data_IF_034953729978
#
_entry.id   IF_034953729978
#
_cell.length_a   1.000
_cell.length_b   1.000
_cell.length_c   1.000
_cell.angle_alpha   90.00
_cell.angle_beta   90.00
_cell.angle_gamma   90.00
#
_symmetry.space_group_name_H-M   'P 1'
#
loop_
_entity.id
_entity.type
_entity.pdbx_description
1 polymer ?
#
# COMPACT_ATOMS: atom_id res chain seq x y z
N UNK A 1 16.99 0.94 0.65
CA UNK A 1 18.36 2.11 0.29
C UNK A 1 19.25 0.75 0.26
N UNK A 2 19.77 0.61 -1.20
CA UNK A 2 21.11 -0.17 -1.12
C UNK A 2 22.32 0.11 -0.34
N UNK A 3 22.09 -0.83 0.22
CA UNK A 3 23.94 -0.77 0.96
C UNK A 3 25.37 0.03 0.29
N UNK A 4 25.40 0.89 0.85
CA UNK A 4 26.86 1.69 0.19
C UNK A 4 27.62 1.00 -0.43
N UNK A 5 28.14 1.14 -1.49
CA UNK A 5 29.28 0.14 -2.51
C UNK A 5 30.44 -0.43 -1.99
N UNK A 6 30.43 0.29 -0.94
CA UNK A 6 31.92 -0.01 -0.48
C UNK A 6 31.48 -0.50 1.19
N UNK A 7 30.22 -0.92 1.13
CA UNK A 7 30.23 -1.68 2.56
C UNK A 7 30.41 -0.94 4.04
N UNK A 8 30.18 0.41 3.87
CA UNK A 8 30.04 1.06 5.30
C UNK A 8 28.49 1.03 5.40
N UNK A 9 28.33 1.23 6.85
CA UNK A 9 26.53 1.18 7.34
C UNK A 9 26.45 2.29 6.87
N UNK A 10 25.29 3.18 6.08
CA UNK A 10 24.93 4.30 5.64
C UNK A 10 24.65 4.85 7.25
N UNK A 11 24.59 5.85 7.99
CA UNK A 11 24.02 6.53 9.12
C UNK A 11 22.19 6.72 9.05
N UNK A 12 21.39 6.42 9.77
CA UNK A 12 20.33 5.88 10.01
C UNK A 12 19.74 7.65 9.70
N UNK A 13 20.36 8.59 10.13
CA UNK A 13 19.44 10.09 9.66
C UNK A 13 20.12 10.10 8.41
N UNK A 14 20.93 9.71 7.36
CA UNK A 14 20.92 9.99 6.01
C UNK A 14 19.55 8.89 5.28
N UNK A 15 19.74 7.67 5.83
CA UNK A 15 18.34 7.01 5.61
C UNK A 15 17.00 7.27 5.65
N UNK A 16 16.70 8.02 6.56
CA UNK A 16 15.57 8.75 7.29
C UNK A 16 15.62 9.65 6.25
N UNK A 17 16.36 10.50 5.85
CA UNK A 17 16.50 11.54 5.17
C UNK A 17 15.94 11.46 3.45
N UNK A 18 16.59 10.62 3.07
CA UNK A 18 16.51 9.64 1.77
C UNK A 18 15.33 9.40 1.79
N UNK A 19 14.71 8.47 2.77
CA UNK A 19 13.34 7.75 2.40
C UNK A 19 12.20 9.35 2.39
N UNK A 20 12.29 9.86 2.96
CA UNK A 20 11.65 11.02 3.55
C UNK A 20 11.30 11.80 1.87
N UNK A 21 12.89 12.00 1.34
CA UNK A 21 12.92 12.87 0.21
C UNK A 21 12.56 12.09 -0.73
N UNK A 22 12.18 10.74 -0.91
CA UNK A 22 11.65 10.04 -1.86
C UNK A 22 10.07 10.27 -1.67
N UNK A 23 9.92 9.94 -0.75
CA UNK A 23 8.20 9.60 -0.65
C UNK A 23 7.97 11.46 -1.03
N UNK A 24 8.38 12.49 -0.44
CA UNK A 24 8.47 14.27 -0.96
C UNK A 24 8.19 14.08 -2.40
N UNK A 25 9.28 13.52 -3.46
CA UNK A 25 9.17 13.51 -4.66
C UNK A 25 8.52 13.07 -5.55
N UNK A 26 7.37 11.65 -4.53
CA UNK A 26 6.74 10.98 -5.22
C UNK A 26 5.27 11.32 -4.87
N UNK A 27 5.47 12.39 -3.93
CA UNK A 27 4.02 12.95 -3.51
C UNK A 27 3.99 14.57 -4.88
N UNK A 28 5.16 14.82 -4.76
CA UNK A 28 5.55 15.89 -5.90
C UNK A 28 4.99 15.75 -7.44
N UNK A 29 5.60 14.51 -8.18
CA UNK A 29 5.04 13.67 -9.14
C UNK A 29 3.85 14.11 -9.37
N UNK A 30 3.35 13.28 -8.40
CA UNK A 30 2.14 13.09 -8.47
C UNK A 30 0.54 14.11 -8.40
N UNK A 31 0.67 14.63 -7.51
CA UNK A 31 0.01 15.96 -6.93
C UNK A 31 0.21 17.24 -7.63
N UNK A 32 1.35 17.25 -8.33
CA UNK A 32 2.11 18.99 -8.56
C UNK A 32 1.45 19.93 -7.89
N UNK A 33 1.18 20.72 -8.69
CA UNK A 33 0.44 21.76 -7.78
C UNK A 33 -0.59 21.98 -7.08
N UNK A 34 -1.32 20.98 -7.44
CA UNK A 34 -2.60 20.52 -6.58
C UNK A 34 -2.57 19.51 -5.44
N UNK A 35 -3.30 20.04 -4.68
CA UNK A 35 -3.34 19.91 -2.93
C UNK A 35 -4.43 18.59 -2.93
N UNK A 36 -4.33 17.46 -1.87
CA UNK A 36 -5.71 16.80 -1.53
C UNK A 36 -6.24 17.25 -0.51
N UNK A 37 -7.39 17.04 0.23
CA UNK A 37 -8.26 17.02 0.91
C UNK A 37 -7.80 16.26 2.65
N UNK A 38 -7.10 15.02 2.18
CA UNK A 38 -6.63 14.70 3.64
C UNK A 38 -5.29 14.08 2.88
N UNK A 39 -4.17 14.41 3.11
CA UNK A 39 -2.81 13.22 3.73
C UNK A 39 -2.24 12.45 4.26
N UNK A 40 -2.41 11.38 3.83
CA UNK A 40 -1.54 10.14 5.08
C UNK A 40 -0.80 9.40 4.20
N UNK A 41 0.12 9.35 5.27
CA UNK A 41 0.96 8.28 5.66
C UNK A 41 0.63 6.82 5.87
N UNK A 42 0.83 6.06 5.52
CA UNK A 42 0.74 4.23 5.80
C UNK A 42 2.24 3.74 6.07
N UNK A 43 2.55 2.75 6.90
CA UNK A 43 3.69 1.87 6.63
C UNK A 43 3.42 0.66 7.34
N UNK A 44 3.65 0.00 7.43
CA UNK A 44 4.59 -1.91 7.66
C UNK A 44 5.71 -1.83 9.01
N UNK A 45 6.52 -0.75 8.41
CA UNK A 45 8.23 -1.30 8.70
C UNK A 45 8.47 0.02 9.28
N UNK A 46 8.17 1.03 8.76
CA UNK A 46 8.41 2.32 9.77
C UNK A 46 8.05 2.58 11.38
N UNK A 47 7.34 1.37 12.05
CA UNK A 47 6.49 1.35 13.16
C UNK A 47 8.20 1.84 14.04
N UNK A 48 8.77 1.50 14.05
CA UNK A 48 10.32 2.39 15.01
C UNK A 48 10.10 3.42 15.00
N UNK A 49 10.60 3.91 13.33
CA UNK A 49 10.78 5.46 13.16
C UNK A 49 9.31 6.28 13.80
N UNK A 50 8.21 5.72 13.29
CA UNK A 50 6.84 6.40 13.29
C UNK A 50 6.06 6.85 15.12
N UNK A 51 6.23 5.49 15.85
CA UNK A 51 6.05 5.63 16.96
C UNK A 51 6.73 6.51 18.11
N UNK A 52 8.19 6.58 18.12
CA UNK A 52 8.89 7.01 18.72
C UNK A 52 9.39 8.76 18.40
N UNK A 53 9.69 9.35 19.14
CA UNK A 53 10.02 10.83 18.89
C UNK A 53 11.49 10.65 18.33
N UNK A 54 12.17 10.03 17.83
CA UNK A 54 13.80 9.77 17.75
C UNK A 54 14.35 11.00 16.87
N UNK A 55 15.46 11.41 16.58
CA UNK A 55 15.63 11.94 15.90
C UNK A 55 15.67 11.58 14.07
N UNK A 56 15.72 10.11 13.71
CA UNK A 56 15.26 9.62 12.97
C UNK A 56 14.19 10.29 12.38
N UNK A 57 12.93 10.15 13.29
CA UNK A 57 11.85 10.25 13.10
C UNK A 57 11.14 11.34 12.27
N UNK A 58 12.21 12.72 13.14
CA UNK A 58 12.23 14.43 12.93
C UNK A 58 12.63 14.75 11.11
N UNK A 59 13.65 13.79 10.95
CA UNK A 59 15.09 14.09 9.47
C UNK A 59 13.95 13.46 8.73
N UNK A 60 13.23 12.15 9.25
CA UNK A 60 12.39 11.51 7.41
C UNK A 60 10.73 13.20 7.53
N UNK A 61 10.52 13.25 8.74
CA UNK A 61 9.24 13.70 8.23
C UNK A 61 9.62 15.60 8.11
N UNK A 62 11.08 16.00 8.47
CA UNK A 62 11.26 17.48 8.00
C UNK A 62 11.65 16.82 6.27
N UNK A 63 12.47 15.76 5.56
CA UNK A 63 12.71 15.89 5.06
C UNK A 63 11.04 15.24 4.10
N UNK A 64 10.31 15.06 4.24
CA UNK A 64 8.86 14.49 3.62
C UNK A 64 8.23 16.23 3.63
N UNK A 65 8.01 16.70 4.33
CA UNK A 65 7.45 18.26 3.97
C UNK A 65 8.23 19.05 2.77
N UNK A 66 8.98 18.32 2.83
CA UNK A 66 10.06 19.27 1.59
C UNK A 66 9.88 21.16 1.40
N UNK A 67 10.12 21.31 0.61
CA UNK A 67 10.53 23.15 0.42
C UNK A 67 9.31 23.86 0.44
N UNK A 68 7.83 23.18 0.79
CA UNK A 68 6.47 23.87 0.44
C UNK A 68 6.52 23.29 2.09
N UNK A 69 6.77 22.52 2.84
CA UNK A 69 6.15 22.49 4.34
C UNK A 69 4.66 21.77 4.42
N UNK A 70 4.31 20.87 3.29
CA UNK A 70 3.56 20.40 3.17
C UNK A 70 3.48 18.81 3.77
N UNK A 71 3.12 18.39 4.72
CA UNK A 71 2.95 17.71 5.67
C UNK A 71 1.60 16.49 6.10
N UNK A 72 2.35 15.06 6.31
CA UNK A 72 0.89 14.21 6.48
C UNK A 72 -0.04 15.20 7.64
N UNK A 73 -1.47 14.84 7.06
CA UNK A 73 -2.20 14.87 7.91
C UNK A 73 -2.45 14.48 9.74
N UNK A 74 -1.88 12.87 8.94
CA UNK A 74 -1.42 11.92 9.89
C UNK A 74 -0.81 10.61 9.56
N UNK A 75 0.14 9.89 10.08
CA UNK A 75 0.80 8.70 9.94
C UNK A 75 0.54 7.65 10.69
N UNK A 76 0.46 6.30 10.13
CA UNK A 76 -0.49 5.10 10.96
C UNK A 76 0.69 4.08 10.69
N UNK A 77 0.51 3.05 11.21
CA UNK A 77 1.31 1.84 11.16
C UNK A 77 0.95 0.43 12.00
N UNK A 78 -0.31 0.94 12.42
CA UNK A 78 -1.06 0.34 13.50
C UNK A 78 -1.74 -0.99 12.56
N UNK A 79 -2.08 -1.14 11.58
CA UNK A 79 -2.88 -2.02 10.26
C UNK A 79 -1.78 -2.78 9.86
N UNK A 80 -0.04 -2.84 9.93
CA UNK A 80 0.49 -3.30 9.06
C UNK A 80 0.02 -2.96 7.58
N UNK A 81 0.66 -4.46 6.81
CA UNK A 81 -0.13 -4.37 5.10
C UNK A 81 -1.17 -3.78 4.95
N UNK A 82 -2.73 -3.87 6.01
CA UNK A 82 -4.00 -3.54 6.31
C UNK A 82 -4.36 -2.24 5.97
N UNK A 83 -3.14 -1.57 6.52
CA UNK A 83 -3.02 -0.49 6.90
C UNK A 83 -3.85 0.52 6.08
N UNK A 84 -3.46 0.80 4.66
CA UNK A 84 -4.09 1.63 3.64
C UNK A 84 -5.87 1.41 3.56
N UNK A 85 -6.13 0.18 3.74
CA UNK A 85 -7.83 0.05 3.86
C UNK A 85 -7.98 0.14 5.17
N UNK A 86 -7.77 0.25 6.39
CA UNK A 86 -7.97 0.98 7.32
C UNK A 86 -8.57 3.01 7.12
N UNK A 87 -7.77 2.92 6.67
CA UNK A 87 -7.45 4.89 6.09
C UNK A 87 -8.65 5.05 5.29
N UNK A 88 -8.85 4.32 3.68
CA UNK A 88 -9.48 4.64 3.24
C UNK A 88 -10.82 4.16 3.62
N UNK A 89 -11.22 3.30 4.62
CA UNK A 89 -12.61 3.03 5.29
C UNK A 89 -12.92 4.64 6.40
N UNK A 90 -12.24 5.26 6.61
CA UNK A 90 -12.03 6.06 7.60
C UNK A 90 -12.88 7.76 6.31
N UNK A 91 -11.22 7.70 5.73
CA UNK A 91 -12.03 8.68 4.74
C UNK A 91 -13.75 8.30 3.67
N UNK A 92 -14.17 7.08 3.93
CA UNK A 92 -15.20 7.58 3.16
C UNK A 92 -16.43 7.11 4.33
N UNK A 93 -15.93 6.79 5.52
CA UNK A 93 -17.02 7.55 6.28
C UNK A 93 -16.99 9.25 6.44
N UNK A 94 -15.87 9.96 6.73
CA UNK A 94 -15.66 11.08 6.67
C UNK A 94 -16.36 11.61 5.35
N UNK A 95 -16.47 11.26 3.80
CA UNK A 95 -16.92 11.58 2.75
C UNK A 95 -18.14 11.54 2.80
N UNK A 96 -18.89 10.33 3.48
CA UNK A 96 -20.47 10.53 4.01
C UNK A 96 -21.40 11.31 4.76
N UNK A 97 -20.11 12.16 5.93
CA UNK A 97 -20.40 13.22 6.59
C UNK A 97 -20.07 15.08 5.81
N UNK A 98 -19.08 14.90 5.24
CA UNK A 98 -18.69 16.27 4.81
C UNK A 98 -18.65 16.25 3.34
N UNK A 99 -18.92 15.29 2.46
CA UNK A 99 -19.01 15.59 1.02
C UNK A 99 -17.56 14.52 0.35
N UNK A 100 -17.76 14.94 -0.83
CA UNK A 100 -16.73 13.86 -1.21
C UNK A 100 -14.87 14.37 -0.99
N UNK A 101 -14.14 13.84 -1.32
CA UNK A 101 -12.52 14.15 -0.86
C UNK A 101 -11.88 13.57 -1.81
N UNK A 102 -10.57 13.82 -1.92
CA UNK A 102 -9.15 13.43 -2.70
C UNK A 102 -8.15 13.24 -1.44
N UNK A 103 -7.70 12.20 -1.17
CA UNK A 103 -7.00 11.66 -0.37
C UNK A 103 -5.59 11.60 -1.23
N UNK A 104 -4.40 11.75 -1.06
CA UNK A 104 -3.13 11.57 -0.77
C UNK A 104 -2.98 10.64 0.17
N UNK A 105 -2.19 9.67 -0.46
CA UNK A 105 -2.61 8.48 0.20
C UNK A 105 -0.79 7.80 -0.02
N UNK A 106 0.50 7.96 0.93
CA UNK A 106 1.44 7.40 0.30
C UNK A 106 2.02 5.67 1.70
N UNK A 107 1.98 4.61 0.88
CA UNK A 107 2.30 3.50 1.91
C UNK A 107 4.01 3.40 1.53
N UNK A 108 4.48 3.43 2.67
CA UNK A 108 5.97 3.48 2.86
C UNK A 108 6.28 2.68 3.75
N UNK A 109 7.17 1.54 2.89
CA UNK A 109 7.67 0.29 3.52
C UNK A 109 9.21 0.20 2.78
N UNK A 110 10.10 0.78 3.68
CA UNK A 110 11.56 0.72 3.53
C UNK A 110 12.18 0.76 5.08
N UNK A 111 13.00 -0.27 5.33
CA UNK A 111 13.59 -0.27 6.30
C UNK A 111 14.42 0.66 6.63
N UNK A 112 14.74 1.49 7.63
CA UNK A 112 15.53 2.79 8.22
C UNK A 112 16.53 1.62 9.02
N UNK A 113 16.19 0.93 9.87
CA UNK A 113 17.37 0.56 10.62
C UNK A 113 18.07 -0.81 10.33
N UNK A 114 17.97 -1.45 9.09
CA UNK A 114 18.54 -2.86 8.71
C UNK A 114 18.17 -3.95 9.52
N UNK A 115 16.95 -3.75 10.16
CA UNK A 115 16.30 -5.45 10.56
C UNK A 115 16.25 -6.54 9.77
N UNK A 116 16.88 -7.49 9.66
CA UNK A 116 17.03 -8.83 8.95
C UNK A 116 15.84 -9.42 8.57
N UNK A 117 14.52 -8.98 9.70
CA UNK A 117 13.23 -9.89 10.18
C UNK A 117 12.66 -9.03 8.47
N UNK A 118 12.56 -7.92 8.61
CA UNK A 118 12.14 -7.27 7.32
C UNK A 118 12.64 -7.87 5.85
N UNK A 119 13.77 -8.50 5.81
CA UNK A 119 14.44 -8.39 4.48
C UNK A 119 14.13 -10.21 3.69
N UNK A 120 13.52 -10.72 4.98
CA UNK A 120 12.25 -11.88 4.53
C UNK A 120 12.33 -12.92 5.63
N UNK A 121 11.36 -13.67 5.41
CA UNK A 121 11.22 -14.93 6.38
C UNK A 121 10.42 -15.26 6.05
N UNK A 122 10.01 -17.00 6.43
CA UNK A 122 9.29 -18.13 5.93
C UNK A 122 7.62 -18.14 5.24
N UNK A 123 7.11 -16.69 6.09
CA UNK A 123 5.69 -16.34 6.02
C UNK A 123 5.28 -15.66 4.92
N UNK A 124 6.63 -14.83 4.64
CA UNK A 124 6.31 -14.11 3.18
C UNK A 124 7.19 -14.23 2.32
N UNK A 125 8.12 -14.91 2.54
CA UNK A 125 9.57 -14.99 1.50
C UNK A 125 10.47 -13.79 1.69
N UNK A 126 10.71 -13.65 0.41
CA UNK A 126 11.84 -11.85 0.32
C UNK A 126 11.29 -10.98 0.48
N UNK A 127 11.45 -9.93 0.78
CA UNK A 127 10.59 -8.60 0.87
C UNK A 127 11.09 -7.80 -0.47
N UNK A 128 10.31 -6.80 -0.94
CA UNK A 128 10.30 -6.00 -1.69
C UNK A 128 10.06 -4.25 -0.59
N UNK A 129 10.93 -3.39 -1.37
CA UNK A 129 10.81 -1.97 0.12
C UNK A 129 10.51 -1.05 -1.25
N UNK A 130 9.85 -0.31 -1.03
CA UNK A 130 9.32 1.01 -1.67
C UNK A 130 8.49 2.31 -1.33
N UNK A 131 8.25 2.65 -2.01
CA UNK A 131 6.86 4.25 -1.90
C UNK A 131 6.01 4.09 -2.92
N UNK A 132 4.68 3.42 -2.35
CA UNK A 132 3.25 3.68 -3.28
C UNK A 132 2.92 4.70 -3.08
N UNK A 133 2.82 5.42 -3.87
CA UNK A 133 1.75 6.91 -3.84
C UNK A 133 0.51 7.01 -4.56
N UNK A 134 -0.73 7.20 -4.32
CA UNK A 134 -1.86 7.19 -4.63
C UNK A 134 -2.95 8.51 -4.63
N UNK A 135 -3.06 8.44 -5.21
CA UNK A 135 -3.90 10.15 -5.76
C UNK A 135 -5.84 9.52 -5.30
N UNK A 136 -6.60 9.62 -5.12
CA UNK A 136 -8.07 8.77 -4.93
C UNK A 136 -8.92 9.73 -4.40
N UNK A 137 -9.55 9.74 -5.20
CA UNK A 137 -10.89 10.28 -5.02
C UNK A 137 -12.37 9.39 -4.21
N UNK A 138 -12.48 9.87 -3.05
CA UNK A 138 -13.33 9.16 -2.56
C UNK A 138 -15.01 9.55 -2.19
N UNK A 139 -15.73 8.85 -2.11
CA UNK A 139 -17.22 9.26 -1.93
C UNK A 139 -17.72 10.03 -3.19
N UNK A 140 -17.33 10.05 -4.26
CA UNK A 140 -17.76 10.38 -6.06
C UNK A 140 -18.42 8.80 -6.05
N UNK A 141 -19.23 9.71 -6.87
CA UNK A 141 -20.31 8.37 -7.45
C UNK A 141 -19.81 8.35 -9.06
N UNK A 142 -19.58 9.38 -9.54
CA UNK A 142 -19.19 9.36 -10.78
C UNK A 142 -17.47 8.77 -10.39
N UNK A 143 -16.95 7.81 -11.63
CA UNK A 143 -15.79 7.42 -11.99
C UNK A 143 -14.55 8.32 -12.07
N UNK A 144 -13.18 8.35 -11.27
CA UNK A 144 -12.94 6.75 -10.65
C UNK A 144 -13.22 7.23 -8.79
N UNK A 145 -13.86 6.40 -8.35
CA UNK A 145 -13.85 6.45 -7.11
C UNK A 145 -13.80 5.15 -6.42
N UNK A 146 -13.40 5.04 -5.13
CA UNK A 146 -13.15 4.35 -4.55
C UNK A 146 -14.51 3.92 -3.17
N UNK A 147 -15.57 2.95 -3.83
CA UNK A 147 -17.15 3.52 -3.37
C UNK A 147 -17.43 2.35 -2.54
N UNK A 148 -16.41 1.16 -1.56
CA UNK A 148 -16.69 0.30 -0.91
C UNK A 148 -15.34 -0.61 -0.65
N UNK A 149 -15.14 -0.33 0.82
CA UNK A 149 -13.87 -0.87 1.53
C UNK A 149 -14.77 -1.41 3.03
N UNK A 150 -13.68 -3.44 2.83
CA UNK A 150 -14.35 -3.75 3.98
C UNK A 150 -12.42 -4.00 4.30
N UNK A 151 -12.77 -3.59 5.32
CA UNK A 151 -11.78 -3.73 6.65
C UNK A 151 -11.52 -4.14 7.74
N UNK A 152 -11.36 -5.64 8.27
CA UNK A 152 -11.40 -6.70 9.06
C UNK A 152 -10.44 -6.85 10.08
N UNK A 153 -10.65 -7.76 11.19
CA UNK A 153 -9.46 -8.36 12.13
C UNK A 153 -9.96 -9.91 11.72
N UNK A 154 -9.24 -10.82 11.69
CA UNK A 154 -9.52 -12.31 11.86
C UNK A 154 -8.60 -13.00 12.92
N UNK A 155 -8.78 -14.02 13.50
CA UNK A 155 -7.24 -14.71 14.39
C UNK A 155 -6.47 -15.16 13.34
N UNK A 156 -5.34 -14.69 13.26
CA UNK A 156 -4.19 -14.88 12.25
C UNK A 156 -3.88 -16.21 11.56
N UNK A 157 -4.05 -17.56 12.56
CA UNK A 157 -4.31 -18.62 12.11
C UNK A 157 -5.12 -19.07 11.13
N UNK A 158 -6.31 -18.28 11.02
CA UNK A 158 -7.18 -18.27 9.86
C UNK A 158 -7.94 -17.50 9.51
N UNK A 159 -6.54 -16.50 8.97
CA UNK A 159 -7.41 -14.38 8.48
C UNK A 159 -6.50 -15.07 7.04
N UNK A 160 -5.71 -15.96 6.78
CA UNK A 160 -5.72 -16.08 5.42
C UNK A 160 -6.93 -17.23 4.34
N UNK A 161 -7.58 -17.36 5.34
CA UNK A 161 -8.85 -18.79 4.54
C UNK A 161 -10.30 -17.37 4.66
N UNK A 162 -9.89 -16.91 5.68
CA UNK A 162 -10.98 -15.60 5.74
C UNK A 162 -10.73 -14.52 4.89
N UNK A 163 -9.90 -13.72 4.73
CA UNK A 163 -9.49 -13.21 3.57
C UNK A 163 -10.18 -13.81 2.36
N UNK A 164 -9.52 -14.44 1.98
CA UNK A 164 -10.31 -15.44 0.55
C UNK A 164 -11.60 -15.71 0.56
N UNK A 165 -12.05 -16.22 1.74
CA UNK A 165 -13.64 -16.18 1.47
C UNK A 165 -14.27 -14.68 1.17
N UNK A 166 -14.20 -14.03 1.88
CA UNK A 166 -14.33 -12.54 2.26
C UNK A 166 -13.88 -11.76 0.40
N UNK A 167 -13.03 -11.96 0.23
CA UNK A 167 -12.57 -12.02 -1.47
C UNK A 167 -13.62 -11.91 -2.34
N UNK A 168 -13.56 -13.82 -2.19
CA UNK A 168 -14.21 -14.11 -3.31
C UNK A 168 -16.44 -13.92 -3.19
N UNK A 169 -16.58 -13.54 -2.03
CA UNK A 169 -18.04 -13.22 -1.94
C UNK A 169 -18.25 -11.32 -2.06
N UNK A 170 -16.85 -10.57 -1.94
CA UNK A 170 -16.84 -9.46 -2.17
C UNK A 170 -17.25 -9.07 -3.60
N UNK A 171 -15.98 -9.91 -4.37
CA UNK A 171 -16.27 -9.89 -6.13
C UNK A 171 -17.21 -10.87 -6.88
N UNK A 172 -17.98 -11.54 -5.89
CA UNK A 172 -19.28 -12.39 -6.74
C UNK A 172 -20.22 -11.39 -6.58
N UNK A 173 -20.42 -10.58 -5.63
CA UNK A 173 -21.42 -9.17 -5.65
C UNK A 173 -21.23 -8.12 -6.66
N UNK A 174 -19.68 -7.99 -7.18
CA UNK A 174 -19.42 -7.22 -8.17
C UNK A 174 -19.23 -7.63 -9.22
N UNK A 175 -19.92 -8.14 -10.50
CA UNK A 175 -19.43 -8.55 -11.79
C UNK A 175 -18.36 -7.75 -12.17
N UNK A 176 -17.39 -8.49 -12.39
CA UNK A 176 -16.35 -8.28 -13.53
C UNK A 176 -14.89 -7.47 -12.95
N UNK A 177 -14.95 -7.80 -11.29
CA UNK A 177 -14.36 -7.61 -10.36
C UNK A 177 -12.65 -8.85 -10.71
N UNK A 178 -11.58 -7.63 -10.68
CA UNK A 178 -10.84 -8.82 -10.58
C UNK A 178 -10.03 -8.26 -9.48
N UNK A 179 -9.02 -9.91 -8.72
CA UNK A 179 -9.10 -9.25 -7.47
C UNK A 179 -6.80 -9.13 -7.21
N UNK A 180 -6.49 -7.77 -6.96
CA UNK A 180 -5.17 -8.42 -6.69
C UNK A 180 -4.87 -8.66 -5.06
N UNK A 181 -4.15 -9.54 -5.41
CA UNK A 181 -3.81 -10.12 -4.27
C UNK A 181 -2.50 -9.67 -3.15
N UNK A 182 -2.56 -9.76 -2.35
CA UNK A 182 -1.12 -9.92 -1.32
C UNK A 182 0.37 -11.12 -1.96
N UNK A 183 0.53 -10.44 -2.18
CA UNK A 183 2.23 -10.87 -2.88
C UNK A 183 2.74 -12.04 -1.92
N UNK A 184 2.41 -13.36 -1.86
CA UNK A 184 2.57 -14.33 -0.85
C UNK A 184 3.67 -15.11 -1.74
N UNK A 185 4.61 -16.01 -0.88
CA UNK A 185 5.76 -17.58 -1.69
C UNK A 185 4.25 -18.59 -1.81
N UNK A 186 4.58 -19.34 -2.80
CA UNK A 186 3.85 -20.34 -3.52
C UNK A 186 3.62 -21.02 -2.32
N UNK A 187 3.83 -21.48 -1.62
CA UNK A 187 3.24 -22.17 0.17
C UNK A 187 2.18 -21.47 0.66
N UNK A 188 2.36 -20.21 1.19
CA UNK A 188 1.47 -19.14 1.75
C UNK A 188 -0.17 -19.01 0.61
N UNK A 189 0.33 -18.91 -0.60
CA UNK A 189 -0.53 -18.33 -1.80
C UNK A 189 -1.62 -20.12 -2.14
N UNK A 190 -1.08 -21.10 -2.04
CA UNK A 190 -1.73 -21.98 -2.32
C UNK A 190 -3.27 -22.22 -1.24
N UNK A 191 -2.71 -21.29 -0.09
CA UNK A 191 -3.79 -21.61 1.01
C UNK A 191 -5.03 -20.38 0.37
N UNK A 192 -4.79 -19.29 0.11
CA UNK A 192 -5.38 -17.85 -0.33
C UNK A 192 -6.01 -18.22 -1.90
N UNK A 193 -5.88 -18.43 -2.23
CA UNK A 193 -6.09 -19.37 -3.94
C UNK A 193 -6.89 -19.89 -3.72
N UNK A 194 -6.81 -21.35 -2.92
CA UNK A 194 -8.16 -22.03 -2.51
C UNK A 194 -9.39 -21.56 -1.75
N UNK A 195 -9.12 -20.52 -0.82
CA UNK A 195 -10.50 -19.45 -0.31
C UNK A 195 -10.68 -18.53 -1.25
N UNK A 196 -9.96 -18.02 -2.20
CA UNK A 196 -10.32 -17.16 -3.18
C UNK A 196 -10.97 -17.63 -4.14
N UNK A 197 -10.98 -19.17 -4.26
CA UNK A 197 -11.38 -19.95 -5.92
C UNK A 197 -11.34 -19.34 -7.20
N UNK A 198 -12.73 -19.60 -7.90
CA UNK A 198 -12.52 -19.13 -9.03
C UNK A 198 -12.85 -17.59 -9.64
N UNK A 199 -12.38 -16.68 -8.18
CA UNK A 199 -12.51 -14.97 -8.81
C UNK A 199 -10.91 -14.72 -9.72
N UNK A 200 -11.14 -13.63 -10.53
CA UNK A 200 -10.44 -13.71 -11.44
C UNK A 200 -9.47 -13.23 -10.46
N UNK A 201 -7.79 -13.15 -11.28
CA UNK A 201 -6.79 -12.38 -10.70
C UNK A 201 -6.14 -11.12 -11.13
N UNK A 202 -5.39 -10.23 -10.74
CA UNK A 202 -4.51 -9.42 -11.00
C UNK A 202 -2.97 -10.10 -11.36
N UNK A 203 -2.01 -9.94 -12.02
CA UNK A 203 -0.77 -10.51 -12.02
C UNK A 203 -0.16 -10.35 -10.63
N UNK A 204 0.28 -11.34 -10.44
CA UNK A 204 1.16 -11.89 -9.25
C UNK A 204 2.72 -11.23 -9.41
N UNK A 205 3.56 -10.71 -8.06
CA UNK A 205 4.22 -9.74 -8.69
C UNK A 205 5.56 -10.24 -7.34
N UNK A 206 5.08 -11.43 -6.65
CA UNK A 206 6.10 -11.92 -5.82
C UNK A 206 7.77 -12.28 -6.38
N UNK A 207 7.32 -12.79 -7.68
CA UNK A 207 8.79 -13.27 -8.10
C UNK A 207 9.53 -11.84 -8.52
N UNK A 208 8.97 -11.26 -8.82
CA UNK A 208 10.07 -9.65 -9.20
C UNK A 208 9.99 -9.00 -8.29
N UNK A 209 9.26 -8.05 -7.27
CA UNK A 209 9.10 -7.37 -6.12
C UNK A 209 9.59 -8.43 -4.60
N UNK A 210 9.18 -9.41 -4.72
CA UNK A 210 9.02 -10.02 -2.96
C UNK A 210 7.82 -9.74 -2.62
N UNK A 211 7.43 -9.81 -1.43
CA UNK A 211 6.53 -9.22 -0.64
C UNK A 211 6.82 -7.50 -0.18
N UNK A 212 5.90 -6.77 -1.29
CA UNK A 212 6.35 -5.72 -0.72
C UNK A 212 5.24 -5.07 0.09
N UNK A 213 4.98 -5.57 0.99
CA UNK A 213 3.88 -5.16 2.24
C UNK A 213 2.24 -4.40 1.97
N UNK A 214 2.17 -3.62 2.52
CA UNK A 214 0.66 -2.72 1.52
C UNK A 214 1.11 -2.05 0.39
N UNK A 215 1.93 -2.46 -0.10
CA UNK A 215 1.75 -2.14 -1.55
C UNK A 215 1.75 -3.35 -2.48
N UNK A 216 1.78 -4.51 -2.12
CA UNK A 216 1.50 -5.60 -2.89
C UNK A 216 0.39 -5.24 -4.15
N UNK A 217 -0.91 -5.15 -3.51
CA UNK A 217 -2.06 -5.23 -4.69
C UNK A 217 -2.11 -4.47 -5.46
N UNK A 218 -1.54 -3.08 -4.66
CA UNK A 218 -1.40 -2.00 -6.02
C UNK A 218 -0.07 -2.03 -7.22
N UNK A 219 1.11 -2.46 -6.48
CA UNK A 219 1.70 -3.28 -7.66
C UNK A 219 1.33 -4.43 -8.58
N UNK A 220 0.09 -5.22 -8.50
CA UNK A 220 -0.68 -5.81 -9.57
C UNK A 220 -1.18 -4.82 -10.56
N UNK A 221 -1.71 -4.18 -10.22
CA UNK A 221 -2.70 -3.33 -10.64
C UNK A 221 -1.59 -2.21 -12.07
N UNK A 222 -0.12 -1.87 -11.42
CA UNK A 222 0.75 -1.83 -12.45
C UNK A 222 1.61 -2.27 -12.93
N UNK A 223 1.41 -3.44 -13.11
CA UNK A 223 1.65 -4.56 -13.85
C UNK A 223 0.76 -5.23 -14.79
N UNK A 224 -0.38 -5.06 -14.65
CA UNK A 224 -1.73 -5.32 -15.30
C UNK A 224 -1.10 -4.02 -15.95
N UNK A 225 -1.13 -2.88 -15.91
CA UNK A 225 -1.28 -1.84 -16.91
C UNK A 225 0.09 -1.85 -17.76
N UNK A 226 1.48 -1.89 -16.94
CA UNK A 226 2.59 -2.24 -18.28
C UNK A 226 2.26 -3.27 -19.11
N UNK A 227 1.31 -4.30 -18.72
CA UNK A 227 1.13 -5.96 -19.93
C UNK A 227 0.40 -4.93 -20.78
N UNK A 228 -0.44 -3.73 -20.50
CA UNK A 228 -1.52 -3.44 -21.59
C UNK A 228 -3.22 -3.65 -21.19
N UNK A 229 -3.11 -4.58 -19.85
CA UNK A 229 -4.32 -5.51 -18.94
C UNK A 229 -4.73 -4.43 -18.45
N UNK A 230 -5.12 -3.18 -18.14
CA UNK A 230 -5.32 -2.16 -17.25
C UNK A 230 -6.92 -2.20 -16.91
N UNK A 231 -6.87 -2.71 -15.45
CA UNK A 231 -8.61 -3.05 -15.47
C UNK A 231 -9.28 -1.56 -15.36
N UNK A 232 -10.46 -1.55 -15.49
CA UNK A 232 -11.07 -0.49 -15.38
C UNK A 232 -11.50 -0.51 -13.81
N UNK A 233 -11.69 -1.47 -12.95
CA UNK A 233 -11.76 -1.61 -11.83
C UNK A 233 -11.20 -3.00 -11.18
N UNK A 234 -10.58 -2.92 -9.48
CA UNK A 234 -9.79 -3.98 -9.53
C UNK A 234 -10.67 -4.19 -7.52
N UNK A 235 -10.74 -5.06 -7.07
CA UNK A 235 -10.46 -5.38 -6.13
C UNK A 235 -9.40 -5.23 -5.06
N UNK A 236 -8.68 -4.57 -4.88
CA UNK A 236 -7.26 -4.35 -3.77
C UNK A 236 -7.32 -5.35 -2.68
N UNK A 237 -6.50 -6.22 -2.08
CA UNK A 237 -6.58 -6.80 -1.40
C UNK A 237 -5.17 -7.01 -0.45
N UNK A 238 -5.44 -6.82 1.17
CA UNK A 238 -4.13 -7.72 1.29
C UNK A 238 -4.10 -7.51 2.86
N UNK A 239 -3.21 -8.35 3.48
CA UNK A 239 -3.05 -9.40 4.65
C UNK A 239 -2.19 -8.72 5.78
N UNK A 240 -2.26 -8.42 6.64
CA UNK A 240 -1.23 -8.48 7.95
C UNK A 240 -1.12 -9.60 8.79
N UNK A 241 0.33 -9.73 9.13
CA UNK A 241 0.35 -10.82 9.97
C UNK A 241 -0.23 -11.19 11.09
N UNK A 242 -0.70 -10.11 11.83
CA UNK A 242 -1.57 -9.70 12.61
C UNK A 242 -3.33 -10.16 12.87
N UNK A 243 -3.60 -10.37 11.51
CA UNK A 243 -4.99 -10.90 11.07
C UNK A 243 -5.72 -9.87 10.44
N UNK A 244 -4.92 -8.78 10.61
CA UNK A 244 -5.52 -7.35 9.93
C UNK A 244 -5.70 -7.67 8.71
N UNK A 245 -6.96 -7.26 7.82
CA UNK A 245 -7.00 -7.20 6.34
C UNK A 245 -8.03 -6.49 5.87
N UNK A 246 -7.64 -6.25 4.21
CA UNK A 246 -8.61 -5.39 3.92
C UNK A 246 -8.80 -5.44 2.22
N UNK A 247 -10.25 -5.02 1.70
CA UNK A 247 -10.31 -5.43 0.28
C UNK A 247 -11.40 -4.17 0.17
N UNK A 248 -10.99 -3.43 -1.35
CA UNK A 248 -11.22 -2.48 -2.04
C UNK A 248 -11.68 -2.38 -3.14
N UNK A 249 -13.02 -2.16 -3.68
CA UNK A 249 -13.22 -1.34 -4.55
C UNK A 249 -12.54 -0.68 -5.40
N UNK A 250 -11.85 -0.63 -6.16
CA UNK A 250 -11.08 0.47 -6.56
C UNK A 250 -11.26 0.97 -8.58
N UNK A 251 -11.94 1.59 -8.96
CA UNK A 251 -12.28 2.20 -10.11
C UNK A 251 -11.30 2.99 -10.43
N UNK A 252 -10.69 2.88 -11.97
CA UNK A 252 -9.32 3.31 -12.46
C UNK A 252 -10.08 4.47 -13.79
N UNK A 253 -9.72 6.09 -13.22
CA UNK A 253 -10.58 6.98 -14.20
C UNK A 253 -9.53 6.42 -15.69
N UNK A 254 -10.11 6.49 -17.06
CA UNK A 254 -9.64 6.20 -18.30
C UNK A 254 -8.22 7.22 -18.69
N UNK A 255 -8.08 8.33 -17.72
CA UNK A 255 -6.96 9.24 -17.50
C UNK A 255 -5.80 9.07 -16.86
N UNK A 256 -6.70 7.85 -16.12
CA UNK A 256 -5.59 7.73 -14.58
C UNK A 256 -4.03 7.44 -15.23
N UNK A 257 -2.97 8.07 -14.41
CA UNK A 257 -1.84 8.09 -14.48
C UNK A 257 -1.12 7.02 -13.91
N UNK A 258 -0.25 5.58 -14.54
CA UNK A 258 0.20 5.15 -13.87
C UNK A 258 2.51 5.51 -13.92
N UNK A 259 2.85 4.86 -13.18
CA UNK A 259 4.20 5.31 -13.21
C UNK A 259 4.54 3.71 -12.25
N UNK A 260 5.42 2.97 -12.68
CA UNK A 260 6.40 1.81 -11.57
C UNK A 260 8.05 2.16 -11.95
N UNK A 261 8.53 3.18 -11.28
CA UNK A 261 10.72 3.16 -11.16
C UNK A 261 10.65 2.12 -10.48
N UNK A 262 12.06 1.52 -10.84
CA UNK A 262 12.95 0.86 -9.97
C UNK A 262 13.68 -0.27 -10.69
N UNK A 263 14.25 -0.52 -10.48
CA UNK A 263 14.67 -2.07 -10.82
C UNK A 263 14.11 -3.21 -10.17
N UNK A 264 13.13 -4.15 -10.79
CA UNK A 264 13.05 -5.48 -10.27
C UNK A 264 13.99 -7.15 -10.32
#
# INVERSE_FOLDING_TARGET
VAPSRDGAAVPLDDTARAIGTLACAERERLCGAVGADDYVVSSTILSMLLMNDSPQHRVFAQALAGANDYTPDWMTCSYECAGWGYVLRRTLATAAETGPRTLLLQIVDIDVHGFTYWHGNPAWGRSGFGVCSLLVDVGREAAPSMTSVLAEAAPPASAVVRLGRDIRTFCAARPGLQAALPFFPATSRRALLASVGKTPLLPDGHGLFGHAFGSDPWLSVLLAHRDGDTPRRAAVCSLALNGYYAVADVAFAPDATFSLDGEA
#
